data_IF_946567250264
#
_entry.id   IF_946567250264
#
_cell.length_a   1.000
_cell.length_b   1.000
_cell.length_c   1.000
_cell.angle_alpha   90.00
_cell.angle_beta   90.00
_cell.angle_gamma   90.00
#
_symmetry.space_group_name_H-M   'P 1'
#
loop_
_entity.id
_entity.type
_entity.pdbx_description
1 polymer ?
#
# COMPACT_ATOMS: atom_id res chain seq x y z
N UNK A 1 -44.39 27.42 43.13
CA UNK A 1 -44.56 26.41 42.53
C UNK A 1 -43.20 24.88 42.46
N UNK A 2 -43.75 24.18 43.25
CA UNK A 2 -42.45 23.80 43.27
C UNK A 2 -42.37 22.36 42.03
N UNK A 3 -41.33 22.56 41.19
CA UNK A 3 -41.04 21.24 40.16
C UNK A 3 -41.75 20.02 40.59
N UNK A 4 -42.72 19.01 39.81
CA UNK A 4 -42.84 17.61 40.13
C UNK A 4 -41.70 17.13 40.22
N UNK A 5 -41.42 15.82 40.80
CA UNK A 5 -40.56 14.99 40.44
C UNK A 5 -40.45 14.33 38.90
N UNK A 6 -41.78 13.73 38.59
CA UNK A 6 -41.36 13.87 37.23
C UNK A 6 -41.23 14.71 36.20
N UNK A 7 -40.97 16.23 36.61
CA UNK A 7 -40.09 16.64 35.54
C UNK A 7 -38.59 17.21 35.71
N UNK A 8 -38.17 16.51 36.71
CA UNK A 8 -36.85 16.52 36.86
C UNK A 8 -36.20 15.30 36.13
N UNK A 9 -36.96 13.66 35.85
CA UNK A 9 -36.71 12.79 35.71
C UNK A 9 -36.64 13.12 33.87
N UNK A 10 -37.93 13.79 33.34
CA UNK A 10 -38.08 13.89 32.22
C UNK A 10 -36.71 14.98 31.68
N UNK A 11 -36.23 15.76 33.00
CA UNK A 11 -34.73 16.61 32.34
C UNK A 11 -33.83 15.67 32.11
N UNK A 12 -33.56 14.93 33.40
CA UNK A 12 -32.48 13.94 33.16
C UNK A 12 -32.31 12.93 32.07
N UNK A 13 -32.91 12.34 31.57
CA UNK A 13 -33.45 11.80 30.19
C UNK A 13 -33.02 12.40 29.12
N UNK A 14 -33.68 13.56 29.41
CA UNK A 14 -33.02 14.38 27.76
C UNK A 14 -31.59 14.70 27.86
N UNK A 15 -31.37 15.13 28.91
CA UNK A 15 -29.71 15.77 29.08
C UNK A 15 -28.74 14.23 28.94
N UNK A 16 -29.28 12.89 29.52
CA UNK A 16 -28.36 11.95 29.33
C UNK A 16 -28.55 11.38 27.70
N UNK A 17 -29.59 11.53 27.26
CA UNK A 17 -29.64 11.29 25.66
C UNK A 17 -28.90 12.29 24.68
N UNK A 18 -28.69 13.59 25.37
CA UNK A 18 -27.64 14.33 24.69
C UNK A 18 -26.24 14.17 25.01
N UNK A 19 -25.90 14.05 26.31
CA UNK A 19 -24.71 13.64 26.40
C UNK A 19 -24.19 11.90 25.69
N UNK A 20 -24.70 11.01 25.68
CA UNK A 20 -25.04 10.20 24.98
C UNK A 20 -24.48 10.33 23.29
N UNK A 21 -25.61 11.21 22.25
CA UNK A 21 -24.62 11.67 21.22
C UNK A 21 -23.67 12.58 20.72
N UNK A 22 -23.09 13.42 22.17
CA UNK A 22 -22.21 14.15 22.25
C UNK A 22 -20.97 13.30 21.85
N UNK A 23 -21.01 12.18 23.13
CA UNK A 23 -20.01 11.14 23.20
C UNK A 23 -19.66 10.50 21.89
N UNK A 24 -21.11 10.03 21.23
CA UNK A 24 -20.71 9.19 20.16
C UNK A 24 -19.98 10.40 19.17
N UNK A 25 -20.49 11.62 18.72
CA UNK A 25 -19.84 12.56 18.20
C UNK A 25 -18.09 13.22 18.15
N UNK A 26 -17.89 12.48 19.61
CA UNK A 26 -16.46 12.33 19.91
C UNK A 26 -15.64 11.58 19.91
N UNK A 27 -16.41 10.44 19.56
CA UNK A 27 -15.54 9.47 19.03
C UNK A 27 -15.42 8.86 17.72
N UNK A 28 -16.38 9.06 16.87
CA UNK A 28 -16.33 9.26 15.63
C UNK A 28 -15.48 9.90 15.44
N UNK A 29 -15.08 11.15 15.37
CA UNK A 29 -14.20 11.94 15.31
C UNK A 29 -12.52 11.59 15.77
N UNK A 30 -12.59 10.76 16.82
CA UNK A 30 -11.11 10.63 17.38
C UNK A 30 -11.16 8.91 16.42
N UNK A 31 -11.96 8.55 16.10
CA UNK A 31 -11.43 7.01 15.29
C UNK A 31 -11.40 7.57 13.83
N UNK A 32 -11.78 8.52 13.44
CA UNK A 32 -11.64 9.22 12.05
C UNK A 32 -9.56 10.01 11.70
N UNK A 33 -9.75 10.56 12.82
CA UNK A 33 -8.23 11.37 13.14
C UNK A 33 -7.69 10.66 13.15
N UNK A 34 -7.81 9.01 14.05
CA UNK A 34 -6.20 8.60 14.26
C UNK A 34 -6.45 7.08 13.15
N UNK A 35 -7.08 7.39 12.17
CA UNK A 35 -7.39 6.40 10.67
C UNK A 35 -6.54 7.10 9.61
N UNK A 36 -6.89 8.27 9.93
CA UNK A 36 -6.01 9.30 9.40
C UNK A 36 -4.10 9.65 9.52
N UNK A 37 -4.35 9.54 10.72
CA UNK A 37 -2.46 9.05 11.60
C UNK A 37 -2.00 8.04 10.88
N UNK A 38 -2.97 6.95 11.09
CA UNK A 38 -2.16 5.46 10.86
C UNK A 38 -2.02 5.28 8.86
N UNK A 39 -2.90 5.96 8.56
CA UNK A 39 -2.72 5.94 6.21
C UNK A 39 -1.72 6.51 6.51
N UNK A 40 -1.07 7.80 7.11
CA UNK A 40 -0.02 8.67 6.98
C UNK A 40 0.93 8.12 7.61
N UNK A 41 1.05 7.15 8.58
CA UNK A 41 2.17 6.90 8.86
C UNK A 41 2.82 5.41 8.21
N UNK A 42 1.76 4.73 7.53
CA UNK A 42 1.98 3.47 6.83
C UNK A 42 2.50 3.49 5.36
N UNK A 43 1.89 5.33 5.21
CA UNK A 43 2.13 5.18 3.56
C UNK A 43 3.97 5.56 3.60
N UNK A 44 3.73 6.37 4.95
CA UNK A 44 5.53 6.94 5.45
C UNK A 44 6.14 5.90 5.59
N UNK A 45 6.17 4.86 6.23
CA UNK A 45 6.57 3.09 6.25
C UNK A 45 6.97 2.74 5.15
N UNK A 46 6.01 2.59 4.21
CA UNK A 46 6.19 2.23 2.38
C UNK A 46 7.23 3.00 1.92
N UNK A 47 6.75 4.05 1.75
CA UNK A 47 7.81 5.02 1.01
C UNK A 47 9.56 4.87 2.09
N UNK A 48 9.70 4.95 3.19
CA UNK A 48 10.81 4.49 3.54
C UNK A 48 11.31 3.51 3.08
N UNK A 49 10.95 2.15 3.28
CA UNK A 49 11.17 0.85 2.76
C UNK A 49 11.96 1.15 1.45
N UNK A 50 10.91 1.11 0.30
CA UNK A 50 10.91 1.37 -0.76
C UNK A 50 12.48 2.28 -1.04
N UNK A 51 12.35 4.04 -0.35
CA UNK A 51 13.87 4.30 -0.32
C UNK A 51 14.62 3.94 -0.14
N UNK A 52 14.89 2.96 0.79
CA UNK A 52 16.00 2.45 1.70
C UNK A 52 16.55 1.02 0.69
N UNK A 53 15.73 0.39 0.31
CA UNK A 53 16.31 -0.77 -0.78
C UNK A 53 16.54 -0.15 -2.06
N UNK A 54 16.32 0.89 -2.74
CA UNK A 54 16.77 1.59 -3.62
C UNK A 54 18.01 2.10 -3.13
N UNK A 55 18.48 2.71 -2.34
CA UNK A 55 19.40 2.88 -1.62
C UNK A 55 20.55 1.67 -1.57
N UNK A 56 20.26 0.61 -1.33
CA UNK A 56 20.46 -0.43 -1.49
C UNK A 56 21.13 -1.42 -2.85
N UNK A 57 20.44 -1.34 -3.78
CA UNK A 57 20.49 -1.47 -5.16
C UNK A 57 21.68 -0.68 -5.79
N UNK A 58 21.38 0.66 -5.60
CA UNK A 58 22.01 1.74 -5.99
C UNK A 58 23.86 2.05 -5.38
N UNK A 59 24.07 1.18 -3.64
CA UNK A 59 24.92 1.21 -3.16
C UNK A 59 25.76 0.15 -3.67
N UNK A 60 25.66 -0.95 -4.06
CA UNK A 60 26.11 -1.97 -4.51
C UNK A 60 26.34 -2.36 -6.18
N UNK A 61 27.61 -2.11 -6.69
CA UNK A 61 27.96 -2.12 -7.97
C UNK A 61 27.16 -3.09 -8.78
N UNK A 62 27.41 -4.16 -8.95
CA UNK A 62 27.06 -5.34 -8.94
C UNK A 62 25.63 -5.67 -9.32
N UNK A 63 24.58 -5.23 -8.20
CA UNK A 63 23.04 -4.85 -7.94
C UNK A 63 22.89 -3.49 -8.94
N UNK A 64 23.37 -2.39 -8.71
CA UNK A 64 23.47 -1.76 -9.79
C UNK A 64 23.48 -1.92 -11.20
N UNK A 65 24.92 -2.68 -11.58
CA UNK A 65 24.32 -2.88 -12.95
C UNK A 65 23.35 -3.95 -13.18
N UNK A 66 23.06 -5.24 -12.40
CA UNK A 66 21.85 -6.14 -12.50
C UNK A 66 20.66 -5.08 -12.79
N UNK A 67 20.30 -4.22 -12.19
CA UNK A 67 19.29 -3.31 -11.98
C UNK A 67 19.03 -2.53 -13.16
N UNK A 68 20.27 -2.05 -13.46
CA UNK A 68 20.02 -1.34 -14.44
C UNK A 68 19.96 -2.05 -16.41
N UNK A 69 20.56 -2.90 -16.32
CA UNK A 69 19.98 -3.61 -17.40
C UNK A 69 18.46 -4.22 -17.39
N UNK A 70 18.14 -4.59 -16.33
CA UNK A 70 16.47 -4.42 -16.18
C UNK A 70 15.80 -3.29 -17.00
N UNK A 71 15.98 -1.86 -15.99
CA UNK A 71 14.93 -0.58 -16.56
C UNK A 71 15.65 -0.85 -17.75
N UNK A 72 17.11 -0.73 -18.39
CA UNK A 72 16.92 -0.81 -20.19
C UNK A 72 16.42 -1.95 -20.30
N UNK A 73 15.38 -2.75 -20.39
CA UNK A 73 14.78 -3.92 -20.92
C UNK A 73 15.97 -4.75 -21.64
N UNK A 74 17.04 -4.64 -21.50
CA UNK A 74 18.06 -5.70 -21.52
C UNK A 74 18.82 -6.29 -20.80
N UNK A 75 18.43 -7.31 -20.53
CA UNK A 75 19.32 -8.47 -19.90
C UNK A 75 19.83 -9.54 -20.69
N UNK A 76 20.37 -9.49 -21.93
CA UNK A 76 21.16 -10.53 -22.53
C UNK A 76 21.98 -10.50 -21.83
N UNK A 77 22.36 -9.85 -21.49
CA UNK A 77 24.01 -9.52 -20.74
C UNK A 77 24.01 -9.92 -19.65
N UNK A 78 23.22 -10.82 -19.00
CA UNK A 78 23.39 -11.08 -17.69
C UNK A 78 23.39 -12.55 -17.61
N UNK A 79 24.43 -13.02 -16.78
CA UNK A 79 24.66 -14.48 -16.74
C UNK A 79 23.35 -14.87 -15.58
N UNK A 80 23.51 -16.59 -15.69
CA UNK A 80 22.78 -17.31 -14.48
C UNK A 80 22.93 -16.86 -13.34
N UNK A 81 23.90 -16.37 -12.47
CA UNK A 81 24.05 -15.36 -11.49
C UNK A 81 22.99 -14.21 -11.11
N UNK A 82 23.54 -13.70 -12.34
CA UNK A 82 23.11 -12.10 -12.31
C UNK A 82 21.30 -12.62 -12.44
N UNK A 83 20.72 -13.30 -13.12
CA UNK A 83 19.57 -13.35 -13.48
C UNK A 83 19.09 -13.92 -11.89
N UNK A 84 19.48 -14.81 -11.19
CA UNK A 84 18.99 -15.38 -10.14
C UNK A 84 18.88 -13.96 -8.55
N UNK A 85 19.61 -13.06 -8.89
CA UNK A 85 19.38 -12.18 -8.08
C UNK A 85 18.38 -10.99 -8.70
N UNK A 86 18.36 -11.10 -10.20
CA UNK A 86 17.63 -10.17 -10.67
C UNK A 86 16.09 -10.94 -10.23
N UNK A 87 15.80 -12.28 -10.37
CA UNK A 87 14.40 -12.79 -10.12
C UNK A 87 14.01 -12.52 -8.20
N UNK A 88 15.61 -12.04 -7.31
CA UNK A 88 15.28 -12.00 -6.24
C UNK A 88 14.60 -10.08 -5.88
N UNK A 89 15.63 -9.41 -6.48
CA UNK A 89 15.10 -7.67 -7.20
C UNK A 89 13.24 -7.56 -7.28
N UNK A 90 13.33 -8.55 -8.44
CA UNK A 90 11.60 -8.31 -9.09
C UNK A 90 10.89 -8.66 -8.11
N UNK A 91 11.14 -10.00 -7.53
CA UNK A 91 9.93 -10.50 -6.53
C UNK A 91 10.15 -9.77 -5.30
N UNK A 92 10.82 -8.26 -4.96
CA UNK A 92 10.88 -7.95 -3.71
C UNK A 92 10.02 -6.60 -4.32
N UNK A 93 10.23 -5.93 -5.25
CA UNK A 93 9.65 -4.90 -6.00
C UNK A 93 8.12 -5.34 -6.48
N UNK A 94 7.64 -6.26 -6.59
CA UNK A 94 6.59 -6.37 -6.66
C UNK A 94 5.60 -7.33 -5.56
N UNK A 95 6.48 -7.37 -4.63
CA UNK A 95 5.84 -7.61 -3.20
C UNK A 95 5.29 -6.62 -2.55
N UNK A 96 6.17 -5.41 -2.71
CA UNK A 96 6.09 -3.77 -2.68
C UNK A 96 4.85 -3.31 -3.01
N UNK A 97 4.67 -3.32 -4.60
CA UNK A 97 3.66 -2.80 -5.23
C UNK A 97 2.09 -3.71 -4.63
N UNK A 98 2.34 -5.30 -4.45
CA UNK A 98 1.17 -6.28 -3.69
C UNK A 98 0.68 -5.41 -2.82
N UNK A 99 1.96 -5.14 -1.86
CA UNK A 99 0.89 -4.52 -0.01
C UNK A 99 0.59 -3.07 -0.50
N UNK A 100 0.85 -2.18 -1.73
CA UNK A 100 0.29 -0.86 -1.70
C UNK A 100 -1.17 -1.58 -2.46
N UNK A 101 -1.65 -2.27 -3.53
CA UNK A 101 -2.48 -2.91 -3.48
C UNK A 101 -3.27 -3.33 -2.77
N UNK A 102 -3.00 -3.89 -2.10
CA UNK A 102 -4.04 -4.70 -0.46
C UNK A 102 -4.29 -3.81 0.14
N UNK A 103 -3.50 -2.18 0.48
CA UNK A 103 -3.51 -1.47 1.31
C UNK A 103 -5.22 -0.41 0.64
N UNK A 104 -4.53 -0.31 -0.74
CA UNK A 104 -5.73 0.32 -1.49
C UNK A 104 -6.97 -0.34 -1.11
N UNK A 105 -6.87 -1.46 -1.57
CA UNK A 105 -8.49 -2.75 -1.71
C UNK A 105 -8.61 -2.41 0.05
N UNK A 106 -8.33 -2.35 1.08
CA UNK A 106 -8.81 -2.33 2.12
C UNK A 106 -8.70 -0.75 2.66
N UNK A 107 -9.10 0.16 1.80
CA UNK A 107 -9.57 1.52 1.91
C UNK A 107 -8.20 1.74 2.71
N UNK A 108 -6.87 1.82 3.21
CA UNK A 108 -6.19 1.93 3.76
C UNK A 108 -5.19 3.11 2.95
N UNK A 109 -4.70 3.30 1.85
CA UNK A 109 -4.45 3.62 0.83
C UNK A 109 -5.93 4.90 0.20
N UNK A 110 -5.58 6.08 -0.19
CA UNK A 110 -6.04 6.78 -1.16
C UNK A 110 -6.18 6.75 -2.90
N UNK A 111 -6.58 7.19 -3.60
CA UNK A 111 -6.92 7.31 -4.73
C UNK A 111 -5.33 7.34 -5.34
N UNK A 112 -5.00 9.23 -4.57
CA UNK A 112 -3.75 9.75 -5.13
C UNK A 112 -2.51 9.10 -4.61
N UNK A 113 -2.36 8.14 -3.70
CA UNK A 113 -1.37 7.24 -3.31
C UNK A 113 -1.25 6.05 -4.00
N UNK A 114 -2.99 5.49 -4.30
CA UNK A 114 -2.40 4.03 -5.11
C UNK A 114 -2.17 4.77 -6.73
N UNK A 115 -3.11 5.77 -7.16
CA UNK A 115 -2.48 6.20 -8.81
C UNK A 115 -0.83 5.99 -9.04
N UNK A 116 -0.11 6.61 -8.35
CA UNK A 116 1.73 6.50 -8.31
C UNK A 116 1.88 5.00 -8.56
N UNK A 117 1.55 3.97 -7.40
CA UNK A 117 2.14 2.95 -7.14
C UNK A 117 1.46 2.33 -8.32
N UNK A 118 0.31 2.37 -8.66
CA UNK A 118 -0.59 1.72 -10.46
C UNK A 118 1.03 2.02 -11.37
N UNK A 119 0.75 2.88 -11.78
CA UNK A 119 1.71 3.43 -12.64
C UNK A 119 2.67 2.83 -12.33
N UNK A 120 3.59 2.94 -11.52
CA UNK A 120 4.88 2.49 -11.11
C UNK A 120 4.47 0.72 -11.34
N UNK A 121 3.99 0.20 -10.77
CA UNK A 121 3.52 -1.06 -11.06
C UNK A 121 3.20 -2.15 -12.64
N UNK A 122 2.61 -1.34 -13.41
CA UNK A 122 2.36 -1.36 -14.44
C UNK A 122 3.54 -1.45 -15.44
N UNK A 123 4.67 -0.08 -15.24
CA UNK A 123 5.32 0.08 -15.83
C UNK A 123 6.45 -0.89 -15.73
N UNK A 124 6.77 -1.63 -13.99
CA UNK A 124 7.78 -2.79 -14.38
C UNK A 124 7.40 -3.64 -14.63
N UNK A 125 5.81 -4.28 -14.46
CA UNK A 125 5.24 -5.23 -15.08
C UNK A 125 5.38 -5.56 -16.46
N UNK A 126 5.35 -4.65 -17.02
CA UNK A 126 5.92 -4.47 -18.76
C UNK A 126 7.59 -5.53 -18.57
N UNK A 127 8.26 -4.62 -17.88
CA UNK A 127 9.87 -5.09 -17.50
C UNK A 127 10.16 -6.89 -17.51
N UNK A 128 8.65 -6.65 -16.83
CA UNK A 128 9.09 -8.58 -15.68
C UNK A 128 8.49 -9.34 -16.99
N UNK A 129 7.42 -9.12 -17.76
CA UNK A 129 6.90 -9.60 -19.04
C UNK A 129 8.24 -10.13 -19.98
N UNK A 130 9.02 -8.92 -20.48
CA UNK A 130 10.15 -8.89 -21.52
C UNK A 130 10.65 -9.72 -20.86
N UNK A 131 11.40 -9.95 -19.79
CA UNK A 131 12.42 -10.40 -19.39
C UNK A 131 11.92 -11.77 -18.69
N UNK A 132 10.88 -12.43 -19.12
CA UNK A 132 10.36 -13.79 -18.65
C UNK A 132 10.08 -14.25 -16.91
N UNK A 133 9.27 -12.83 -16.54
CA UNK A 133 9.28 -12.97 -14.60
C UNK A 133 8.30 -13.72 -14.84
N UNK A 134 7.07 -13.61 -16.09
CA UNK A 134 5.84 -13.96 -15.52
C UNK A 134 5.83 -15.13 -14.59
N UNK A 135 6.14 -16.61 -14.89
CA UNK A 135 5.93 -17.75 -13.94
C UNK A 135 6.30 -17.26 -12.25
N UNK A 136 7.48 -16.52 -11.98
CA UNK A 136 7.95 -16.28 -10.91
C UNK A 136 6.97 -15.41 -10.16
N UNK A 137 6.40 -14.28 -11.10
CA UNK A 137 4.92 -13.82 -10.52
C UNK A 137 3.85 -14.38 -10.26
N UNK A 138 3.64 -15.10 -11.14
CA UNK A 138 2.57 -16.06 -10.32
C UNK A 138 2.67 -17.17 -9.72
N UNK A 139 3.66 -17.80 -9.61
CA UNK A 139 4.61 -18.41 -8.01
C UNK A 139 4.26 -17.42 -7.04
N UNK A 140 4.78 -16.15 -6.76
CA UNK A 140 4.91 -15.55 -5.40
C UNK A 140 3.60 -14.68 -5.34
N UNK A 141 2.72 -14.22 -6.39
CA UNK A 141 1.92 -12.86 -5.53
C UNK A 141 0.52 -13.39 -5.49
N UNK A 142 -0.15 -12.50 -4.69
CA UNK A 142 -1.58 -12.84 -4.80
C UNK A 142 -2.81 -12.90 -5.99
N UNK A 143 -3.31 -13.59 -6.12
CA UNK A 143 -4.73 -13.82 -7.35
C UNK A 143 -5.04 -12.71 -7.70
N UNK A 144 -5.93 -11.77 -6.43
CA UNK A 144 -6.28 -10.22 -6.93
C UNK A 144 -5.26 -9.48 -7.74
N UNK A 145 -4.56 -9.51 -6.94
CA UNK A 145 -2.78 -8.52 -7.72
C UNK A 145 -2.57 -9.13 -9.18
N UNK A 146 -2.54 -10.28 -9.20
CA UNK A 146 -2.16 -10.84 -10.79
C UNK A 146 -3.08 -10.30 -11.76
N UNK A 147 -4.23 -10.78 -11.19
CA UNK A 147 -5.56 -9.85 -12.16
C UNK A 147 -5.67 -8.46 -12.55
N UNK A 148 -5.21 -7.67 -11.42
CA UNK A 148 -5.14 -6.44 -11.90
C UNK A 148 -3.91 -6.31 -12.42
N UNK A 149 -3.27 -6.74 -12.67
CA UNK A 149 -1.73 -6.56 -13.30
C UNK A 149 -2.30 -7.12 -14.84
N UNK A 150 -3.06 -7.85 -15.10
CA UNK A 150 -3.18 -8.73 -16.09
C UNK A 150 -4.60 -7.36 -16.96
N UNK A 151 -5.19 -7.35 -16.27
CA UNK A 151 -6.44 -6.00 -16.55
C UNK A 151 -6.22 -4.66 -17.14
N UNK A 152 -5.00 -4.17 -16.37
CA UNK A 152 -5.12 -2.54 -15.99
C UNK A 152 -3.58 -2.28 -16.63
N UNK A 153 -2.65 -3.35 -16.48
CA UNK A 153 -0.99 -3.07 -17.23
C UNK A 153 -1.13 -3.66 -19.13
N UNK A 154 -0.57 -2.65 -19.53
CA UNK A 154 -0.59 -2.82 -21.33
C UNK A 154 0.38 -3.73 -21.26
#
# INVERSE_FOLDING_TARGET
MQPKLSDWANIAEILSGIAVVVTLIFLIRGVNENSEITRAAMYANHVGAFNEQSRDFYSDPELARIFSAWLAEDVSSLDESDMQRLDQIAAYIFRTYETAFLAYEAGIYGEVEWERMERASCANYGRAKAAGFTPLLEALMTRPFLEFLNDNCP
#
